data_IF_157138221027
#
_entry.id   IF_157138221027
#
_cell.length_a   1.000
_cell.length_b   1.000
_cell.length_c   1.000
_cell.angle_alpha   90.00
_cell.angle_beta   90.00
_cell.angle_gamma   90.00
#
_symmetry.space_group_name_H-M   'P 1'
#
loop_
_entity.id
_entity.type
_entity.pdbx_description
1 polymer ?
#
# COMPACT_ATOMS: atom_id res chain seq x y z
N UNK A 1 1.78 9.26 -2.78
CA UNK A 1 1.76 7.97 -2.92
C UNK A 1 2.65 7.16 -2.59
N UNK A 2 3.18 5.98 -1.90
CA UNK A 2 4.77 5.31 -1.88
C UNK A 2 4.26 4.17 -2.65
N UNK A 3 5.17 3.88 -3.08
CA UNK A 3 5.03 2.37 -4.14
C UNK A 3 6.73 1.57 -3.68
N UNK A 4 6.27 0.25 -4.32
CA UNK A 4 7.19 -0.68 -4.04
C UNK A 4 8.10 -0.60 -5.39
N UNK A 5 9.80 -0.59 -5.08
CA UNK A 5 11.19 -1.06 -6.07
C UNK A 5 11.22 -2.07 -6.07
N UNK A 6 10.97 -2.72 -5.63
CA UNK A 6 10.99 -4.43 -5.57
C UNK A 6 10.52 -5.38 -6.66
N UNK A 7 11.10 -5.87 -7.42
CA UNK A 7 10.59 -6.57 -8.90
C UNK A 7 10.69 -7.99 -8.90
N UNK A 8 11.10 -8.75 -8.02
CA UNK A 8 11.42 -10.56 -7.87
C UNK A 8 10.59 -10.40 -6.76
N UNK A 9 10.05 -11.89 -6.24
CA UNK A 9 9.68 -12.81 -5.58
C UNK A 9 11.11 -13.61 -5.13
N UNK A 10 11.56 -14.18 -6.31
CA UNK A 10 12.49 -14.97 -6.63
C UNK A 10 13.42 -15.30 -8.01
N UNK A 11 14.37 -15.61 -8.47
CA UNK A 11 15.01 -15.90 -9.34
C UNK A 11 13.51 -16.29 -11.09
N UNK A 12 12.56 -17.42 -10.11
CA UNK A 12 11.74 -17.53 -11.17
C UNK A 12 10.44 -16.66 -10.91
N UNK A 13 9.88 -15.77 -10.09
CA UNK A 13 8.76 -15.05 -10.04
C UNK A 13 8.91 -13.77 -9.97
N UNK A 14 8.62 -12.90 -11.11
CA UNK A 14 8.63 -11.82 -11.22
C UNK A 14 7.08 -10.56 -10.57
N UNK A 15 7.52 -9.95 -9.36
CA UNK A 15 6.50 -8.90 -9.34
C UNK A 15 6.68 -7.57 -9.29
N UNK A 16 6.13 -6.63 -8.77
CA UNK A 16 5.93 -5.47 -8.68
C UNK A 16 4.71 -4.70 -7.81
N UNK A 17 4.54 -3.35 -8.32
CA UNK A 17 3.20 -2.40 -7.65
C UNK A 17 2.19 -3.47 -8.64
N UNK A 18 1.14 -3.67 -8.27
CA UNK A 18 -0.42 -4.25 -8.74
C UNK A 18 -0.51 -3.08 -9.47
N UNK A 19 -1.26 -2.65 -10.71
CA UNK A 19 -0.94 -1.18 -11.44
C UNK A 19 -2.48 -0.75 -11.36
N UNK A 20 -3.89 -1.48 -10.85
CA UNK A 20 -4.71 -1.33 -10.67
C UNK A 20 -4.70 -0.80 -9.33
N UNK A 21 -4.37 -0.67 -8.39
CA UNK A 21 -4.02 -0.02 -6.80
C UNK A 21 -3.45 0.76 -6.48
N UNK A 22 -2.94 1.39 -7.72
CA UNK A 22 -1.91 2.65 -7.81
C UNK A 22 -2.97 3.91 -8.71
N UNK A 23 -3.40 2.83 -9.88
CA UNK A 23 -3.83 3.95 -10.93
C UNK A 23 -5.60 3.99 -10.07
N UNK A 24 -6.67 3.58 -9.89
CA UNK A 24 -7.73 3.50 -9.27
C UNK A 24 -7.57 4.85 -7.91
N UNK A 25 -6.53 4.53 -7.18
CA UNK A 25 -6.36 5.62 -6.15
C UNK A 25 -5.82 7.09 -7.05
N UNK A 26 -4.81 6.91 -7.91
CA UNK A 26 -4.36 8.30 -7.88
C UNK A 26 -5.00 8.72 -8.63
N UNK A 27 -5.79 8.43 -10.00
CA UNK A 27 -7.37 9.00 -10.60
C UNK A 27 -8.15 9.80 -9.27
N UNK A 28 -8.65 8.86 -8.67
CA UNK A 28 -9.33 9.31 -7.51
C UNK A 28 -9.30 10.47 -6.60
N UNK A 29 -7.88 10.27 -6.66
CA UNK A 29 -7.32 11.75 -5.43
C UNK A 29 -6.78 12.96 -6.13
N UNK A 30 -6.55 12.94 -7.82
CA UNK A 30 -6.31 13.62 -8.62
C UNK A 30 -7.83 14.54 -8.77
N UNK A 31 -9.19 13.57 -9.01
CA UNK A 31 -10.22 14.03 -9.39
C UNK A 31 -11.11 14.64 -8.10
N UNK A 32 -10.44 14.32 -7.03
CA UNK A 32 -11.12 15.55 -5.63
C UNK A 32 -10.96 16.42 -5.72
N UNK A 33 -9.39 16.84 -6.47
CA UNK A 33 -9.02 17.88 -6.53
C UNK A 33 -7.37 17.78 -5.75
N UNK A 34 -7.00 16.66 -5.57
CA UNK A 34 -5.54 16.60 -4.58
C UNK A 34 -4.24 16.74 -5.90
N UNK A 35 -3.21 17.50 -4.69
CA UNK A 35 -1.90 17.28 -5.43
C UNK A 35 -1.89 16.27 -5.09
N UNK A 36 -1.03 15.46 -6.39
CA UNK A 36 -0.27 13.69 -5.41
C UNK A 36 0.91 13.96 -6.47
N UNK A 37 1.60 14.03 -5.24
CA UNK A 37 3.29 13.03 -5.69
C UNK A 37 3.25 11.77 -5.41
N UNK A 38 4.31 11.32 -6.42
CA UNK A 38 4.33 9.44 -6.35
C UNK A 38 5.54 9.58 -5.95
N UNK A 39 5.93 8.64 -5.07
CA UNK A 39 7.46 8.36 -4.49
C UNK A 39 7.48 6.77 -4.33
N UNK A 40 8.99 6.36 -4.02
CA UNK A 40 9.07 5.09 -3.52
C UNK A 40 10.46 5.31 -2.54
N UNK A 41 11.25 4.13 -2.32
CA UNK A 41 12.18 4.12 -1.59
C UNK A 41 13.29 4.66 -1.93
N UNK A 42 13.48 4.49 -3.52
CA UNK A 42 14.65 4.39 -4.01
C UNK A 42 14.55 5.50 -5.14
N UNK A 43 13.08 5.91 -5.42
CA UNK A 43 13.03 6.82 -6.75
C UNK A 43 13.08 5.85 -8.34
N UNK A 44 13.02 6.61 -8.73
CA UNK A 44 12.71 6.45 -10.02
C UNK A 44 12.03 5.06 -11.04
N UNK A 45 12.29 4.45 -11.81
CA UNK A 45 11.04 3.36 -12.62
C UNK A 45 10.63 2.32 -11.76
N UNK A 46 9.20 2.09 -11.28
CA UNK A 46 8.34 1.18 -10.28
C UNK A 46 8.18 0.33 -11.43
N UNK A 47 8.63 -1.30 -10.90
CA UNK A 47 8.28 -2.20 -11.82
C UNK A 47 6.71 -2.24 -11.08
N UNK A 48 6.35 -3.06 -12.39
CA UNK A 48 4.64 -3.28 -12.39
C UNK A 48 4.31 -4.99 -12.64
N UNK A 49 3.65 -5.31 -11.45
CA UNK A 49 3.71 -6.93 -11.25
C UNK A 49 2.96 -7.19 -12.53
N UNK A 50 3.79 -8.37 -13.01
CA UNK A 50 3.22 -8.58 -14.69
C UNK A 50 1.60 -9.66 -15.19
N UNK A 51 1.21 -9.93 -13.55
CA UNK A 51 0.14 -10.44 -13.23
C UNK A 51 -1.11 -9.36 -12.88
N UNK A 52 -0.58 -7.93 -12.49
CA UNK A 52 -1.63 -7.05 -12.99
C UNK A 52 -1.56 -6.39 -14.18
N UNK A 53 -0.96 -6.56 -15.12
CA UNK A 53 -1.14 -6.11 -16.53
C UNK A 53 -2.10 -6.79 -17.34
N UNK A 54 -3.25 -6.30 -18.13
CA UNK A 54 -3.92 -6.44 -19.10
C UNK A 54 -3.88 -5.50 -20.12
N UNK A 55 -4.21 -5.79 -21.31
CA UNK A 55 -3.99 -4.64 -22.67
C UNK A 55 -5.11 -3.56 -22.95
N UNK A 56 -6.47 -3.47 -21.68
CA UNK A 56 -7.16 -2.74 -21.73
C UNK A 56 -7.01 -1.78 -20.59
N UNK A 57 -6.34 -2.52 -19.36
CA UNK A 57 -5.94 -1.36 -18.12
C UNK A 57 -4.89 -0.51 -18.77
N UNK A 58 -3.63 -1.32 -19.32
CA UNK A 58 -2.36 -0.53 -19.70
C UNK A 58 -2.89 0.53 -20.57
N UNK A 59 -3.71 0.42 -21.37
CA UNK A 59 -4.45 1.76 -22.87
C UNK A 59 -5.24 2.36 -21.41
N UNK A 60 -6.24 2.26 -20.78
CA UNK A 60 -6.97 3.15 -19.44
C UNK A 60 -5.91 4.07 -19.15
N UNK A 61 -4.91 4.01 -18.34
CA UNK A 61 -3.88 4.17 -17.31
C UNK A 61 -2.75 4.73 -17.87
N UNK A 62 -2.62 4.46 -19.62
CA UNK A 62 -1.43 5.03 -20.13
C UNK A 62 -0.72 6.63 -19.85
N UNK A 63 -1.67 7.13 -19.17
CA UNK A 63 -1.43 8.53 -18.96
C UNK A 63 -1.09 8.33 -17.80
N UNK A 64 -1.47 7.86 -16.95
CA UNK A 64 -0.89 7.47 -15.11
C UNK A 64 0.26 6.94 -15.40
N UNK A 65 0.85 5.77 -16.15
CA UNK A 65 1.59 5.27 -16.25
C UNK A 65 2.56 5.76 -15.92
N UNK A 66 2.76 6.77 -16.56
CA UNK A 66 4.12 8.20 -16.50
C UNK A 66 4.84 8.51 -15.75
N UNK A 67 3.70 8.60 -14.34
CA UNK A 67 4.55 8.77 -12.47
C UNK A 67 5.02 7.65 -12.38
N UNK A 68 5.42 6.12 -12.97
CA UNK A 68 6.05 5.60 -12.64
C UNK A 68 6.84 5.33 -13.02
N UNK A 69 7.41 6.45 -14.41
CA UNK A 69 8.60 6.26 -14.84
C UNK A 69 9.82 7.10 -13.74
N UNK A 70 9.97 7.81 -13.42
CA UNK A 70 10.48 8.47 -12.11
C UNK A 70 9.98 9.38 -10.97
N UNK A 71 9.31 8.44 -10.19
CA UNK A 71 8.92 8.61 -8.97
C UNK A 71 10.46 9.27 -8.16
N UNK A 72 9.68 9.92 -7.15
CA UNK A 72 10.69 10.92 -5.96
C UNK A 72 11.18 9.84 -5.29
N UNK A 73 12.21 10.59 -4.47
CA UNK A 73 13.03 9.69 -3.44
C UNK A 73 12.07 9.53 -2.37
N UNK A 74 11.21 8.63 -1.29
CA UNK A 74 10.61 9.20 -0.15
C UNK A 74 11.73 10.42 0.48
N UNK A 75 12.88 9.49 0.78
CA UNK A 75 13.66 10.42 1.98
C UNK A 75 13.97 11.87 1.67
N UNK A 76 13.76 12.26 0.29
CA UNK A 76 13.72 13.78 0.11
C UNK A 76 12.86 14.42 -0.13
N UNK A 77 11.48 13.84 0.57
CA UNK A 77 10.15 14.61 1.12
C UNK A 77 10.10 15.28 2.06
N UNK A 78 9.25 16.34 1.82
CA UNK A 78 9.12 16.84 3.13
C UNK A 78 7.59 16.41 3.75
N UNK A 79 7.66 15.38 4.27
CA UNK A 79 6.27 15.24 4.66
C UNK A 79 5.30 15.87 5.63
N UNK A 80 5.94 17.03 6.60
CA UNK A 80 5.05 18.05 6.89
C UNK A 80 4.28 18.25 5.65
N UNK A 81 4.38 18.42 4.47
CA UNK A 81 3.98 19.17 3.58
C UNK A 81 2.42 18.64 2.99
N UNK A 82 2.18 17.01 3.48
CA UNK A 82 1.25 16.25 3.24
C UNK A 82 0.43 15.94 4.07
N UNK A 83 -1.31 15.96 3.46
CA UNK A 83 -2.04 15.44 4.41
C UNK A 83 -2.37 13.95 4.80
N UNK A 84 -1.90 13.08 4.19
CA UNK A 84 -1.87 12.29 3.87
C UNK A 84 -0.66 10.96 2.99
N UNK A 85 -0.53 9.70 3.72
CA UNK A 85 -0.12 9.06 2.92
C UNK A 85 -0.68 7.74 2.33
N UNK A 86 -0.39 7.09 1.07
CA UNK A 86 -0.89 6.06 0.74
C UNK A 86 -0.28 5.06 -0.26
N UNK A 87 -0.24 3.62 0.59
CA UNK A 87 0.14 2.68 0.15
C UNK A 87 -0.35 1.62 -1.01
N UNK A 88 0.03 1.86 -1.93
CA UNK A 88 -0.56 0.95 -3.10
C UNK A 88 0.28 -0.37 -2.76
N UNK A 89 -0.38 -1.71 -3.27
CA UNK A 89 0.37 -3.35 -3.00
C UNK A 89 0.65 -3.77 -4.21
N UNK A 90 0.93 -4.89 -4.49
CA UNK A 90 1.59 -6.13 -4.88
C UNK A 90 2.29 -6.62 -4.07
N UNK A 91 2.76 -7.57 -4.44
CA UNK A 91 3.64 -8.71 -3.76
C UNK A 91 4.87 -8.12 -3.42
N UNK A 92 5.59 -7.05 -4.47
CA UNK A 92 6.89 -6.92 -4.32
C UNK A 92 6.92 -5.42 -2.80
N UNK A 93 6.04 -5.28 -2.36
CA UNK A 93 5.63 -4.55 -1.14
C UNK A 93 6.56 -5.13 0.21
N UNK A 94 5.84 -6.28 -0.03
CA UNK A 94 6.45 -7.54 1.10
C UNK A 94 7.59 -7.51 1.56
N UNK A 95 8.43 -6.89 0.11
CA UNK A 95 10.31 -7.15 0.36
C UNK A 95 11.23 -6.01 0.57
N UNK A 96 10.91 -4.84 0.19
CA UNK A 96 11.28 -3.39 0.52
C UNK A 96 10.79 -2.85 1.50
N UNK A 97 8.99 -2.61 1.85
CA UNK A 97 8.27 -1.62 2.55
C UNK A 97 8.42 -2.30 3.59
N UNK A 98 8.37 -3.39 4.42
CA UNK A 98 8.64 -3.44 5.90
C UNK A 98 10.12 -2.98 6.90
N UNK A 99 10.93 -3.46 5.95
CA UNK A 99 12.27 -2.79 6.36
C UNK A 99 12.98 -1.63 6.11
N UNK A 100 12.02 -0.74 5.61
CA UNK A 100 12.48 0.54 5.18
C UNK A 100 11.75 1.41 6.36
N UNK A 101 13.43 1.67 7.55
CA UNK A 101 13.29 2.84 8.57
C UNK A 101 12.64 4.05 7.76
N UNK A 102 13.24 4.77 6.91
CA UNK A 102 12.34 6.36 6.19
C UNK A 102 10.98 6.18 6.26
N UNK A 103 10.43 4.57 5.47
CA UNK A 103 8.66 4.72 5.19
C UNK A 103 8.53 4.28 6.63
N UNK A 104 8.98 3.63 7.67
CA UNK A 104 8.51 3.69 8.93
C UNK A 104 8.34 4.78 10.07
N UNK A 105 9.24 5.73 9.37
CA UNK A 105 9.50 7.35 10.43
C UNK A 105 8.44 7.75 9.64
N UNK A 106 8.00 7.75 8.54
CA UNK A 106 7.40 8.97 7.43
C UNK A 106 6.14 8.30 8.38
N UNK A 107 5.33 6.84 8.06
CA UNK A 107 4.25 6.38 8.52
C UNK A 107 4.31 6.86 10.46
N UNK A 108 4.79 6.69 11.33
CA UNK A 108 4.57 7.64 12.51
C UNK A 108 4.44 8.80 12.49
N UNK A 109 5.70 9.72 11.77
CA UNK A 109 4.43 11.23 11.49
C UNK A 109 3.75 11.35 11.41
N UNK A 110 3.10 10.60 10.08
CA UNK A 110 1.65 10.77 10.18
C UNK A 110 0.54 10.60 10.83
N UNK A 111 0.50 9.49 11.76
CA UNK A 111 0.09 8.75 12.60
C UNK A 111 0.03 9.85 14.05
N UNK A 112 1.43 10.52 13.95
CA UNK A 112 1.50 11.23 15.17
C UNK A 112 1.09 12.55 15.14
N UNK A 113 1.13 12.88 13.82
CA UNK A 113 0.58 14.45 13.54
C UNK A 113 -0.77 14.24 13.08
N UNK A 114 -1.88 13.26 13.61
CA UNK A 114 -3.22 12.60 12.92
C UNK A 114 -3.86 13.15 11.67
N UNK A 115 -2.93 12.76 10.85
CA UNK A 115 -2.78 12.81 9.23
C UNK A 115 -3.08 11.65 8.06
N UNK A 116 -3.70 11.47 7.65
CA UNK A 116 -4.36 10.02 6.93
C UNK A 116 -3.49 9.11 6.71
N UNK A 117 -3.70 7.92 6.77
CA UNK A 117 -2.75 7.13 6.50
C UNK A 117 -3.57 6.13 5.81
N UNK A 118 -3.52 5.30 4.24
CA UNK A 118 -4.62 4.63 3.32
C UNK A 118 -3.33 3.89 2.97
N UNK A 119 -3.99 2.46 2.96
CA UNK A 119 -3.49 1.50 2.05
C UNK A 119 -4.31 0.24 1.60
N UNK A 120 -3.81 -0.65 0.73
CA UNK A 120 -4.48 -1.80 0.26
C UNK A 120 -3.47 -2.81 -0.47
N UNK A 121 -4.70 -4.08 -0.33
CA UNK A 121 -3.73 -5.13 -0.67
C UNK A 121 -2.72 -5.84 0.51
N UNK A 122 -1.74 -5.60 -0.25
CA UNK A 122 -0.11 -5.98 -0.15
C UNK A 122 0.73 -4.49 1.15
N UNK A 123 0.08 -3.52 0.43
CA UNK A 123 0.55 -2.16 0.84
C UNK A 123 0.83 -2.23 2.25
N UNK A 124 0.28 -2.71 3.46
CA UNK A 124 -0.32 -2.63 4.72
C UNK A 124 1.27 -3.33 5.31
N UNK A 125 2.00 -4.41 4.38
CA UNK A 125 3.62 -4.22 4.51
C UNK A 125 4.48 -3.71 5.20
N UNK A 126 3.81 -2.31 4.35
CA UNK A 126 5.03 -0.64 4.87
C UNK A 126 4.52 -0.71 6.28
N UNK A 127 3.87 -1.00 6.84
CA UNK A 127 2.88 -0.93 8.12
C UNK A 127 3.99 -1.88 9.59
N UNK A 128 4.34 -2.97 8.60
CA UNK A 128 5.28 -4.05 9.88
C UNK A 128 6.04 -3.81 10.59
N UNK A 129 6.50 -3.70 11.44
CA UNK A 129 7.51 -2.88 12.54
C UNK A 129 7.67 -1.25 12.08
N UNK A 130 6.60 -0.64 12.21
CA UNK A 130 6.69 0.87 12.40
C UNK A 130 6.07 0.81 14.00
N UNK A 131 7.15 1.55 14.73
CA UNK A 131 6.58 2.04 16.02
C UNK A 131 6.97 3.59 16.31
N UNK A 132 5.46 3.53 16.84
CA UNK A 132 4.81 5.10 17.75
C UNK A 132 5.83 5.81 18.52
N UNK A 133 6.48 6.70 18.76
CA UNK A 133 7.07 7.30 19.87
C UNK A 133 6.86 6.91 21.39
N UNK A 134 5.45 6.45 21.78
CA UNK A 134 5.25 5.44 22.73
C UNK A 134 5.93 4.70 22.57
N UNK A 135 6.19 3.75 21.50
CA UNK A 135 6.86 2.40 21.58
C UNK A 135 5.89 1.11 20.80
N UNK A 136 4.82 1.37 20.91
CA UNK A 136 3.36 0.41 20.26
C UNK A 136 3.97 0.54 18.98
N UNK A 137 3.46 -0.54 18.75
CA UNK A 137 2.71 -0.77 16.94
C UNK A 137 2.64 0.14 16.18
N UNK A 138 2.54 0.37 14.97
CA UNK A 138 1.46 1.17 14.60
C UNK A 138 -0.12 0.94 14.20
N UNK A 139 0.30 0.08 14.16
CA UNK A 139 -1.25 -1.15 13.97
C UNK A 139 -2.37 -1.31 15.26
N UNK A 140 -1.39 -1.37 16.35
CA UNK A 140 -1.53 -2.00 18.13
C UNK A 140 -2.90 -1.43 18.06
N UNK A 141 -4.18 -2.35 18.44
CA UNK A 141 -5.45 -2.00 18.58
C UNK A 141 -6.73 -1.43 17.55
N UNK A 142 -5.59 -0.62 16.22
CA UNK A 142 -6.32 -0.42 15.02
C UNK A 142 -7.40 -1.58 14.30
N UNK A 143 -8.71 -0.95 14.30
CA UNK A 143 -9.30 -1.92 13.11
C UNK A 143 -8.79 -1.51 11.30
N UNK A 144 -8.42 -2.64 11.01
CA UNK A 144 -7.58 -2.85 9.30
C UNK A 144 -8.20 -4.37 8.89
N UNK A 145 -7.68 -3.99 7.52
CA UNK A 145 -7.64 -5.21 6.67
C UNK A 145 -6.51 -5.28 5.29
N UNK A 146 -6.24 -6.08 4.92
CA UNK A 146 -5.43 -6.07 3.69
C UNK A 146 -5.75 -7.49 3.57
N UNK A 147 -4.54 -7.64 2.44
CA UNK A 147 -4.48 -8.88 1.34
C UNK A 147 -4.48 -10.44 2.59
N UNK A 148 -5.26 -11.12 2.43
CA UNK A 148 -5.54 -12.34 3.64
C UNK A 148 -4.48 -13.27 3.17
N UNK A 149 -4.83 -14.04 4.80
CA UNK A 149 -3.99 -15.37 4.33
C UNK A 149 -4.64 -16.40 3.37
N UNK A 150 -5.54 -16.01 3.00
CA UNK A 150 -6.54 -17.45 2.20
C UNK A 150 -6.18 -16.81 0.31
N UNK A 151 -6.12 -15.47 0.71
CA UNK A 151 -6.01 -15.07 -0.86
C UNK A 151 -4.47 -15.35 -1.21
N UNK A 152 -3.52 -15.27 -0.20
CA UNK A 152 -2.11 -15.87 -0.35
C UNK A 152 -2.12 -17.20 -0.81
N UNK A 153 -2.96 -18.03 -0.27
CA UNK A 153 -2.93 -19.30 -0.16
C UNK A 153 -4.01 -19.32 -1.88
N UNK A 154 -4.58 -19.14 -2.48
CA UNK A 154 -5.26 -19.32 -3.34
C UNK A 154 -4.19 -18.85 -4.33
N UNK A 155 -3.49 -17.63 -4.37
CA UNK A 155 -2.07 -17.64 -5.31
C UNK A 155 -1.38 -18.30 -5.48
N UNK A 156 -0.83 -19.25 -3.78
CA UNK A 156 0.07 -20.50 -4.28
C UNK A 156 1.73 -19.92 -3.78
N UNK A 157 1.62 -18.44 -3.83
CA UNK A 157 2.88 -17.83 -3.19
C UNK A 157 2.81 -18.02 -1.71
N UNK A 158 1.93 -18.17 -0.78
CA UNK A 158 2.53 -18.28 0.87
C UNK A 158 3.77 -18.50 1.11
N UNK A 159 4.16 -19.82 0.38
CA UNK A 159 5.50 -20.57 0.94
C UNK A 159 6.78 -19.26 0.33
N UNK A 160 6.27 -18.43 -0.67
CA UNK A 160 7.42 -17.47 -1.09
C UNK A 160 7.42 -16.23 -0.30
N UNK A 161 6.54 -15.78 0.39
CA UNK A 161 6.38 -14.79 1.31
C UNK A 161 7.71 -15.16 2.63
N UNK A 162 7.71 -13.55 2.66
CA UNK A 162 8.96 -13.67 3.92
C UNK A 162 8.15 -13.61 4.89
N UNK A 163 6.82 -13.29 5.10
CA UNK A 163 5.83 -13.42 6.15
C UNK A 163 4.25 -13.21 5.76
N UNK A 164 3.45 -13.96 6.26
CA UNK A 164 2.20 -13.95 5.67
C UNK A 164 1.69 -12.51 6.36
N UNK A 165 1.11 -11.50 5.49
CA UNK A 165 0.38 -10.54 5.89
C UNK A 165 -0.62 -10.15 7.14
N UNK A 166 -1.57 -11.06 7.21
CA UNK A 166 -2.86 -10.98 7.94
C UNK A 166 -2.28 -11.21 9.29
N UNK A 167 -1.72 -12.39 9.52
CA UNK A 167 -0.65 -13.03 10.31
C UNK A 167 0.69 -12.42 11.08
N UNK A 168 0.78 -11.38 10.36
CA UNK A 168 1.98 -10.49 10.82
C UNK A 168 1.38 -9.44 11.18
N UNK A 169 0.60 -8.90 10.81
CA UNK A 169 -0.19 -7.69 11.39
C UNK A 169 -1.39 -7.36 12.42
N UNK A 170 -2.00 -9.25 12.61
CA UNK A 170 -2.34 -9.52 13.70
C UNK A 170 -1.39 -9.46 15.32
N UNK A 171 -0.27 -10.40 14.92
CA UNK A 171 0.78 -10.28 15.71
C UNK A 171 1.37 -9.00 16.35
N UNK A 172 0.94 -8.03 15.50
CA UNK A 172 1.54 -6.40 15.90
C UNK A 172 0.39 -5.48 16.84
N UNK A 173 -1.12 -6.74 16.51
CA UNK A 173 -2.11 -5.91 17.73
C UNK A 173 -3.20 -5.44 16.92
N UNK A 174 -3.48 -5.35 15.11
CA UNK A 174 -3.72 -5.20 14.42
C UNK A 174 -5.26 -5.87 15.20
N UNK A 175 -6.85 -4.69 14.98
CA UNK A 175 -7.65 -5.60 14.77
C UNK A 175 -8.14 -5.99 13.48
N UNK A 176 -7.45 -6.70 12.87
CA UNK A 176 -7.74 -7.49 11.54
C UNK A 176 -8.99 -7.73 11.13
N UNK A 177 -9.72 -7.33 10.30
CA UNK A 177 -11.11 -7.86 9.42
C UNK A 177 -10.77 -7.96 8.16
N UNK A 178 -11.85 -9.22 7.83
CA UNK A 178 -11.99 -9.79 6.70
C UNK A 178 -13.30 -9.84 6.13
N UNK A 179 -13.02 -9.70 4.31
CA UNK A 179 -14.26 -10.69 3.56
C UNK A 179 -13.87 -11.15 3.15
N UNK A 180 -15.31 -11.89 2.93
CA UNK A 180 -14.27 -13.64 1.53
C UNK A 180 -13.56 -12.49 0.58
N UNK A 181 -12.70 -14.16 0.71
CA UNK A 181 -11.62 -13.86 -0.74
C UNK A 181 -12.07 -12.77 -2.15
N UNK A 182 -11.19 -12.18 -2.69
CA UNK A 182 -11.27 -11.51 -3.48
C UNK A 182 -12.82 -10.56 -3.29
N UNK A 183 -13.33 -10.25 -2.82
CA UNK A 183 -14.35 -8.97 -2.17
C UNK A 183 -13.90 -7.47 -1.97
N UNK A 184 -14.73 -6.69 -2.24
CA UNK A 184 -14.79 -5.75 -1.98
C UNK A 184 -14.58 -5.83 -0.32
N UNK A 185 -13.55 -5.19 0.57
CA UNK A 185 -13.84 -4.66 1.67
C UNK A 185 -12.79 -3.67 2.13
N UNK A 186 -13.17 -3.05 2.77
CA UNK A 186 -12.80 -1.80 2.98
C UNK A 186 -12.76 -1.37 4.93
N UNK A 187 -11.72 -1.09 5.27
CA UNK A 187 -12.11 -0.41 6.95
C UNK A 187 -11.98 0.99 7.38
N UNK A 188 -12.31 1.58 8.00
CA UNK A 188 -11.57 2.76 8.32
C UNK A 188 -11.58 3.11 9.44
N UNK A 189 -10.64 3.64 10.17
CA UNK A 189 -10.29 3.89 11.85
C UNK A 189 -10.12 5.18 11.93
N UNK A 190 -11.09 5.86 11.76
CA UNK A 190 -10.36 7.62 12.16
C UNK A 190 -9.81 7.84 10.52
N UNK A 191 -8.47 8.45 10.79
CA UNK A 191 -7.66 8.51 10.00
C UNK A 191 -7.36 7.44 9.17
N UNK A 192 -6.67 6.44 9.84
CA UNK A 192 -6.41 5.08 9.10
C UNK A 192 -7.19 4.21 8.00
N UNK A 193 -7.52 4.57 7.07
CA UNK A 193 -8.32 3.73 5.89
C UNK A 193 -7.04 2.52 4.98
N UNK A 194 -7.82 1.21 4.89
CA UNK A 194 -7.07 0.02 4.49
C UNK A 194 -8.18 -0.24 3.86
N UNK A 195 -8.05 -1.75 2.65
CA UNK A 195 -8.40 -2.27 1.67
C UNK A 195 -7.65 -3.80 1.08
N UNK A 196 -8.58 -4.70 1.61
CA UNK A 196 -8.71 -5.79 1.41
C UNK A 196 -7.62 -6.36 0.15
N UNK A 197 -7.38 -5.73 -1.08
CA UNK A 197 -7.65 -6.55 -2.04
C UNK A 197 -7.28 -6.13 -3.58
N UNK A 198 -7.10 -6.00 -4.52
CA UNK A 198 -7.57 -5.20 -5.83
C UNK A 198 -8.88 -4.88 -6.04
N UNK A 199 -9.75 -5.40 -5.77
CA UNK A 199 -11.82 -4.77 -5.91
C UNK A 199 -11.97 -4.21 -5.27
N UNK A 200 -11.25 -3.58 -3.78
CA UNK A 200 -11.44 -2.36 -2.70
C UNK A 200 -10.99 -1.47 -3.36
N UNK A 201 -9.53 -1.68 -4.35
CA UNK A 201 -8.36 -0.38 -4.61
C UNK A 201 -9.53 1.43 -4.70
N UNK A 202 -10.37 0.82 -5.76
CA UNK A 202 -10.88 2.38 -6.13
C UNK A 202 -11.90 2.68 -4.52
N UNK A 203 -12.60 2.21 -3.87
CA UNK A 203 -13.31 2.64 -2.61
C UNK A 203 -12.52 2.45 -1.21
N UNK A 204 -11.53 1.83 -1.52
CA UNK A 204 -10.02 2.58 -0.28
C UNK A 204 -9.88 4.28 -0.34
N UNK A 205 -9.42 4.48 -1.93
CA UNK A 205 -9.32 5.98 -2.23
C UNK A 205 -10.42 6.19 -2.43
N UNK A 206 -11.69 6.20 -2.44
CA UNK A 206 -13.08 7.49 -2.20
C UNK A 206 -12.69 6.96 -0.57
N UNK A 207 -12.76 6.56 0.14
CA UNK A 207 -12.63 6.32 1.96
C UNK A 207 -11.52 7.05 1.95
N UNK A 208 -10.28 7.17 1.67
CA UNK A 208 -9.53 7.47 2.10
C UNK A 208 -9.08 9.19 2.03
N UNK A 209 -10.20 9.35 0.51
CA UNK A 209 -10.03 10.97 -0.04
C UNK A 209 -11.21 11.62 1.60
N UNK A 210 -12.15 10.92 1.99
CA UNK A 210 -12.98 11.96 2.61
C UNK A 210 -12.32 12.16 4.02
N UNK A 211 -11.24 11.63 4.41
CA UNK A 211 -10.78 11.68 5.49
C UNK A 211 -9.13 12.54 5.71
N UNK A 212 -9.38 13.13 4.69
CA UNK A 212 -8.00 13.65 4.37
C UNK A 212 -8.52 15.57 4.51
#
# INVERSE_FOLDING_TARGET
MVLTNESKIDDEHETGLWLSEFAEPYEEFKNQGFDVDVASLKGGRIPLDPNSLDDEQVEKWKGVTKELDQTMVLSQLNVNEYSGIFLPGGHGTMFDLPDSQVLQQALAHFAENNKAIGSVCHGPAGFVGTKLSNGKWLVEGKSMTGFTNEEEQQTGLDSLMPFLLETKLREQGAQFEKSEAWSEHVITDGKFVTGQNPQSSQSTAEAFAKVL
#
